data_IF_398812142812
#
_entry.id   IF_398812142812
#
_cell.length_a   1.000
_cell.length_b   1.000
_cell.length_c   1.000
_cell.angle_alpha   90.00
_cell.angle_beta   90.00
_cell.angle_gamma   90.00
#
_symmetry.space_group_name_H-M   'P 1'
#
loop_
_entity.id
_entity.type
_entity.pdbx_description
1 polymer ?
#
# COMPACT_ATOMS: atom_id res chain seq x y z
N UNK A 1 -24.22 -17.00 -23.56
CA UNK A 1 -24.50 -15.95 -23.62
C UNK A 1 -26.01 -15.41 -22.71
N UNK A 2 -25.72 -15.19 -21.94
CA UNK A 2 -27.43 -15.30 -20.80
C UNK A 2 -27.46 -13.73 -20.35
N UNK A 3 -27.66 -12.64 -20.73
CA UNK A 3 -27.78 -11.45 -20.18
C UNK A 3 -28.96 -11.11 -19.65
N UNK A 4 -29.40 -10.27 -18.50
CA UNK A 4 -30.70 -10.29 -17.90
C UNK A 4 -31.82 -11.10 -17.21
N UNK A 5 -32.30 -11.12 -16.03
CA UNK A 5 -33.63 -11.21 -15.54
C UNK A 5 -33.31 -10.19 -13.94
N UNK A 6 -34.74 -9.75 -13.98
CA UNK A 6 -35.42 -9.14 -12.85
C UNK A 6 -35.15 -7.49 -12.23
N UNK A 7 -36.19 -7.18 -12.91
CA UNK A 7 -36.74 -5.85 -11.80
C UNK A 7 -37.85 -6.14 -11.18
N UNK A 8 -37.81 -5.34 -9.97
CA UNK A 8 -39.03 -5.15 -9.36
C UNK A 8 -39.48 -5.01 -7.65
N UNK A 9 -39.40 -4.39 -7.17
CA UNK A 9 -40.54 -4.28 -5.90
C UNK A 9 -39.74 -3.49 -4.53
N UNK A 10 -39.97 -1.90 -4.43
CA UNK A 10 -39.86 -1.68 -2.89
C UNK A 10 -38.79 -1.05 -2.06
N UNK A 11 -38.84 -0.04 -1.83
CA UNK A 11 -37.74 0.78 -0.91
C UNK A 11 -37.22 2.13 -1.48
N UNK A 12 -37.65 3.14 -0.72
CA UNK A 12 -37.12 4.16 -0.71
C UNK A 12 -36.04 4.89 0.73
N UNK A 13 -35.16 5.23 0.51
CA UNK A 13 -33.91 5.23 1.16
C UNK A 13 -33.30 4.02 1.57
N UNK A 14 -32.09 3.75 1.66
CA UNK A 14 -31.23 4.36 2.77
C UNK A 14 -29.76 4.52 1.82
N UNK A 15 -29.31 5.21 1.43
CA UNK A 15 -27.45 5.28 1.46
C UNK A 15 -27.24 4.71 0.26
N UNK A 16 -26.98 5.74 -0.53
CA UNK A 16 -25.95 5.15 -1.58
C UNK A 16 -24.66 4.37 -1.23
N UNK A 17 -24.55 3.31 -0.65
CA UNK A 17 -23.12 2.65 -0.69
C UNK A 17 -22.73 2.79 -1.82
N UNK A 18 -21.40 3.70 -1.73
CA UNK A 18 -20.41 4.12 -2.29
C UNK A 18 -20.06 2.59 -2.50
N UNK A 19 -20.11 1.89 -3.38
CA UNK A 19 -19.25 0.65 -3.95
C UNK A 19 -17.67 1.26 -3.87
N UNK A 20 -17.31 1.19 -2.34
CA UNK A 20 -15.70 1.23 -2.66
C UNK A 20 -15.72 0.24 -3.88
N UNK A 21 -15.08 0.87 -5.04
CA UNK A 21 -14.53 0.05 -5.86
C UNK A 21 -13.28 -0.37 -5.51
N UNK A 22 -13.63 -1.78 -5.49
CA UNK A 22 -12.28 -2.77 -4.99
C UNK A 22 -11.41 -2.08 -6.02
N UNK A 23 -10.46 -1.95 -6.33
CA UNK A 23 -9.82 -1.92 -6.93
C UNK A 23 -9.47 -3.14 -7.94
N UNK A 24 -9.17 -3.49 -9.25
CA UNK A 24 -9.20 -4.83 -9.73
C UNK A 24 -8.10 -5.61 -8.99
N UNK A 25 -8.16 -6.81 -8.21
CA UNK A 25 -7.28 -7.63 -7.77
C UNK A 25 -6.23 -8.17 -9.23
N UNK A 26 -5.54 -6.84 -9.32
CA UNK A 26 -4.39 -7.01 -10.52
C UNK A 26 -3.35 -8.36 -9.52
N UNK A 27 -3.21 -9.32 -9.93
CA UNK A 27 -2.27 -10.58 -9.15
C UNK A 27 -1.08 -9.86 -10.11
N UNK A 28 -0.77 -8.40 -9.89
CA UNK A 28 0.81 -8.38 -10.34
C UNK A 28 1.47 -8.73 -8.70
N UNK A 29 2.90 -9.20 -9.46
CA UNK A 29 4.04 -8.99 -8.13
C UNK A 29 3.87 -7.68 -7.22
N UNK A 30 2.75 -7.47 -6.55
CA UNK A 30 2.48 -6.22 -5.70
C UNK A 30 3.74 -5.76 -4.92
N UNK A 31 4.93 -6.03 -5.22
CA UNK A 31 6.18 -4.76 -4.27
C UNK A 31 5.53 -3.56 -4.18
N UNK A 32 5.42 -3.25 -2.62
CA UNK A 32 5.16 -1.87 -2.41
C UNK A 32 6.42 -1.00 -2.50
N UNK A 33 6.31 0.31 -3.37
CA UNK A 33 6.90 1.48 -3.40
C UNK A 33 6.92 2.47 -1.79
N UNK A 34 7.62 2.40 -1.22
CA UNK A 34 7.71 2.84 -0.32
C UNK A 34 7.83 4.54 0.14
N UNK A 35 8.59 4.43 -1.02
CA UNK A 35 9.03 6.26 -1.62
C UNK A 35 7.42 6.51 -2.33
N UNK A 36 6.00 5.90 -2.46
CA UNK A 36 4.94 6.47 -3.00
C UNK A 36 3.96 6.24 -2.72
N UNK A 37 4.16 4.85 -1.86
CA UNK A 37 2.78 4.20 -1.26
C UNK A 37 2.35 5.05 0.06
N UNK A 38 0.91 4.98 -0.22
CA UNK A 38 -0.10 5.54 1.35
C UNK A 38 0.06 4.90 2.38
N UNK A 39 -0.73 5.70 3.26
CA UNK A 39 -0.46 4.91 4.79
C UNK A 39 -1.19 3.70 4.89
N UNK A 40 -2.51 3.48 4.05
CA UNK A 40 -3.25 2.42 3.79
C UNK A 40 -2.38 1.39 3.21
N UNK A 41 -1.84 1.43 2.18
CA UNK A 41 -0.78 0.49 1.29
C UNK A 41 0.12 -0.06 2.24
N UNK A 42 0.89 1.02 2.52
CA UNK A 42 2.22 0.68 3.82
C UNK A 42 1.44 -0.14 4.97
N UNK A 43 0.32 -0.10 5.53
CA UNK A 43 -0.23 -0.60 6.75
C UNK A 43 -0.88 -2.32 6.41
N UNK A 44 -0.93 -2.64 5.36
CA UNK A 44 -1.36 -3.62 4.56
C UNK A 44 -0.09 -4.96 4.70
N UNK A 45 1.13 -4.42 4.68
CA UNK A 45 2.27 -4.87 5.09
C UNK A 45 2.86 -5.53 6.43
N UNK A 46 3.25 -6.95 6.49
CA UNK A 46 3.32 -7.90 7.34
C UNK A 46 3.79 -6.88 8.34
N UNK A 47 3.72 -6.84 9.98
CA UNK A 47 4.43 -6.19 10.90
C UNK A 47 4.09 -4.55 10.71
N UNK A 48 3.57 -3.92 9.80
CA UNK A 48 3.77 -2.92 9.85
C UNK A 48 1.61 -2.33 10.00
N UNK A 49 1.99 -1.82 11.29
CA UNK A 49 0.81 -0.91 11.80
C UNK A 49 0.48 0.34 11.02
N UNK A 50 -0.63 0.86 11.02
CA UNK A 50 -1.20 2.41 10.61
C UNK A 50 -0.31 3.05 11.34
N UNK A 51 0.34 3.27 12.79
CA UNK A 51 0.91 4.38 13.25
C UNK A 51 2.61 4.11 12.87
N UNK A 52 3.13 2.88 12.22
CA UNK A 52 4.22 2.99 11.49
C UNK A 52 4.63 2.92 10.21
N UNK A 53 3.30 2.81 9.52
CA UNK A 53 2.75 3.44 8.54
C UNK A 53 3.01 5.06 8.08
N UNK A 54 1.72 5.89 9.04
CA UNK A 54 2.09 6.76 9.01
C UNK A 54 3.69 7.79 9.36
N UNK A 55 4.47 7.15 10.31
CA UNK A 55 6.01 7.04 10.47
C UNK A 55 6.68 7.33 8.83
N UNK A 56 6.32 6.15 8.62
CA UNK A 56 7.19 6.31 7.00
C UNK A 56 6.74 7.32 6.33
N UNK A 57 5.61 7.54 5.92
CA UNK A 57 5.03 8.67 5.08
C UNK A 57 5.66 10.30 5.39
N UNK A 58 5.74 10.37 6.84
CA UNK A 58 5.95 11.90 7.49
C UNK A 58 8.00 11.68 7.72
N UNK A 59 8.53 10.45 8.07
CA UNK A 59 10.08 10.08 7.80
C UNK A 59 10.34 11.08 6.42
N UNK A 60 10.00 10.13 5.20
CA UNK A 60 10.40 11.00 3.94
C UNK A 60 9.65 12.27 3.21
N UNK A 61 8.60 12.84 4.36
CA UNK A 61 8.52 14.66 4.15
C UNK A 61 9.48 15.26 4.91
N UNK A 62 9.68 14.89 5.85
CA UNK A 62 11.05 15.66 6.55
C UNK A 62 12.70 15.17 6.12
N UNK A 63 12.80 13.89 5.58
CA UNK A 63 14.59 13.78 5.67
C UNK A 63 14.28 13.34 3.75
N UNK A 64 13.11 13.40 3.09
CA UNK A 64 13.47 13.37 1.73
C UNK A 64 13.24 11.78 1.70
N UNK A 65 12.84 11.60 0.42
CA UNK A 65 12.82 9.92 -0.18
C UNK A 65 13.69 8.68 0.27
N UNK A 66 13.84 7.36 0.87
CA UNK A 66 14.58 6.49 1.17
C UNK A 66 15.46 6.01 -0.13
N UNK A 67 16.76 5.94 0.57
CA UNK A 67 17.61 5.65 -1.03
C UNK A 67 17.61 4.38 -0.99
N UNK A 68 17.89 3.27 -0.01
CA UNK A 68 17.85 1.97 0.08
C UNK A 68 16.69 1.39 1.14
N UNK A 69 16.43 -0.20 1.02
CA UNK A 69 15.41 -0.45 2.08
C UNK A 69 15.37 -0.68 3.42
N UNK A 70 17.02 -0.27 3.38
CA UNK A 70 17.68 -0.32 4.78
C UNK A 70 17.69 1.12 5.69
N UNK A 71 17.51 2.01 5.10
CA UNK A 71 17.16 3.02 5.49
C UNK A 71 15.61 3.21 6.00
N UNK A 72 14.83 1.97 6.16
CA UNK A 72 13.56 1.89 6.95
C UNK A 72 13.37 1.88 7.69
N UNK A 73 14.98 1.11 8.57
CA UNK A 73 15.72 1.26 10.20
C UNK A 73 15.77 2.32 10.65
N UNK A 74 15.91 3.29 10.16
CA UNK A 74 15.88 4.90 10.36
C UNK A 74 13.93 5.37 11.63
N UNK A 75 13.04 4.65 10.25
CA UNK A 75 12.29 4.64 10.82
C UNK A 75 11.54 4.16 12.54
N UNK A 76 11.55 5.23 13.79
CA UNK A 76 11.01 4.46 14.62
C UNK A 76 9.93 3.36 14.23
N UNK A 77 10.01 2.29 14.95
CA UNK A 77 9.63 1.01 15.26
C UNK A 77 9.39 -0.02 14.12
N UNK A 78 10.14 0.46 13.13
CA UNK A 78 11.06 -0.90 12.01
C UNK A 78 11.87 -1.14 12.49
N UNK A 79 11.87 -2.85 12.80
CA UNK A 79 13.16 -3.59 13.27
C UNK A 79 13.96 -3.81 12.59
N UNK A 80 15.22 -4.63 12.96
CA UNK A 80 16.10 -5.82 11.36
C UNK A 80 14.71 -6.49 10.96
N UNK A 81 14.08 -7.56 11.80
CA UNK A 81 13.15 -8.31 11.75
C UNK A 81 12.44 -7.90 10.90
N UNK A 82 11.59 -6.77 11.12
CA UNK A 82 10.31 -6.01 10.17
C UNK A 82 10.59 -6.18 8.87
N UNK A 83 11.99 -5.33 8.76
CA UNK A 83 12.86 -5.02 7.56
C UNK A 83 12.88 -6.51 6.68
N UNK A 84 13.54 -7.61 7.59
CA UNK A 84 13.41 -8.69 6.35
C UNK A 84 11.74 -9.54 6.17
N UNK A 85 11.14 -9.46 7.09
CA UNK A 85 9.66 -10.06 6.43
C UNK A 85 8.97 -8.47 5.55
N UNK A 86 9.49 -8.03 5.32
CA UNK A 86 9.13 -7.10 4.78
C UNK A 86 9.93 -6.97 3.44
N UNK A 87 11.34 -7.22 3.16
CA UNK A 87 11.91 -7.11 2.24
C UNK A 87 11.51 -7.69 1.05
N UNK A 88 10.66 -8.97 0.77
CA UNK A 88 9.86 -9.87 -0.26
C UNK A 88 8.87 -8.98 -0.53
N UNK A 89 8.12 -8.00 -0.01
CA UNK A 89 6.78 -7.43 -0.51
C UNK A 89 7.18 -5.82 -0.92
N UNK A 90 8.73 -5.50 -0.36
CA UNK A 90 8.56 -4.55 -0.50
C UNK A 90 9.87 -3.99 -2.33
N UNK A 91 9.40 -2.98 -3.10
CA UNK A 91 10.16 -2.61 -4.18
C UNK A 91 11.28 -1.84 -4.04
N UNK A 92 12.36 -3.17 -4.70
CA UNK A 92 14.09 -2.42 -4.35
C UNK A 92 14.21 -1.50 -4.66
N UNK A 93 14.60 -0.28 -4.39
CA UNK A 93 14.63 1.23 -4.26
C UNK A 93 16.26 0.86 -5.37
N UNK A 94 16.07 0.99 -6.79
CA UNK A 94 17.43 1.15 -7.35
C UNK A 94 17.64 2.97 -7.54
N UNK A 95 18.84 3.86 -7.45
CA UNK A 95 19.03 5.17 -7.65
C UNK A 95 18.76 5.00 -9.39
N UNK A 96 18.58 5.59 -9.67
CA UNK A 96 18.36 5.91 -10.80
C UNK A 96 19.32 6.44 -11.76
N UNK A 97 19.99 4.65 -12.31
CA UNK A 97 21.15 4.57 -12.96
C UNK A 97 21.67 2.94 -13.66
N UNK A 98 20.55 2.31 -14.07
CA UNK A 98 20.46 1.32 -15.17
C UNK A 98 19.54 1.69 -16.23
N UNK A 99 19.04 2.86 -16.65
CA UNK A 99 19.68 3.22 -18.08
C UNK A 99 19.00 2.52 -19.13
N UNK A 100 17.85 3.38 -20.01
CA UNK A 100 17.23 2.84 -20.89
C UNK A 100 16.85 1.83 -21.50
#
# INVERSE_FOLDING_TARGET
AAIAAWAAAGGWFHGSLVHHDAPPSATAPFTVNVNSAGVMELSQLPGLGPATAQRIVDHRREHGPFASLDALLDVPGIGPRTLEDLRPHLRPIRSREAER
#
